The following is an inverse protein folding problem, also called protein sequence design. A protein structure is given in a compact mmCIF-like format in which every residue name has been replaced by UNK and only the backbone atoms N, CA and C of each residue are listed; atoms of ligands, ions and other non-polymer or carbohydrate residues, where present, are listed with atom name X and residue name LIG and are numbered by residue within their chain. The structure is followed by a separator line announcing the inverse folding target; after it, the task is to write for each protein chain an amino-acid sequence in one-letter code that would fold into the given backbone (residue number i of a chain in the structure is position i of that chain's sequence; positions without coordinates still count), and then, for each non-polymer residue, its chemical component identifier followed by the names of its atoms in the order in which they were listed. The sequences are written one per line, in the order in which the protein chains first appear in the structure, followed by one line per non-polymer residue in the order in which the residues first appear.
data_IF_615935580618
#
_entry.id   IF_615935580618
#
_cell.length_a   1.000
_cell.length_b   1.000
_cell.length_c   1.000
_cell.angle_alpha   90.00
_cell.angle_beta   90.00
_cell.angle_gamma   90.00
#
_symmetry.space_group_name_H-M   'P 1'
#
loop_
_entity.id
_entity.type
_entity.pdbx_description
1 polymer ?
#
# COMPACT_ATOMS: atom_id res chain seq x y z
N UNK A 1 20.41 2.77 -0.02
CA UNK A 1 19.29 1.41 -0.85
C UNK A 1 20.16 0.63 -2.14
N UNK A 2 21.21 0.35 -1.73
CA UNK A 2 22.56 -0.05 -2.73
C UNK A 2 22.36 -1.85 -2.48
N UNK A 3 22.09 -2.13 -1.86
CA UNK A 3 22.14 -3.84 -1.60
C UNK A 3 20.75 -4.61 -1.81
N UNK A 4 19.64 -3.72 -2.60
CA UNK A 4 18.75 -4.21 -2.84
C UNK A 4 17.95 -4.09 -3.81
N UNK A 5 17.27 -4.99 -4.60
CA UNK A 5 17.23 -4.58 -6.24
C UNK A 5 15.51 -4.03 -6.01
N UNK A 6 14.97 -4.07 -4.53
CA UNK A 6 13.89 -3.32 -4.33
C UNK A 6 13.28 -3.01 -3.21
N UNK A 7 12.84 -1.82 -2.81
CA UNK A 7 12.49 -1.31 -1.19
C UNK A 7 10.91 -1.47 -1.62
N UNK A 8 10.52 -1.86 -0.35
CA UNK A 8 8.82 -1.92 -0.23
C UNK A 8 8.83 -1.53 1.64
N UNK A 9 7.78 -0.12 1.03
CA UNK A 9 7.89 0.64 1.91
C UNK A 9 6.57 0.82 2.56
N UNK A 10 5.89 0.37 4.10
CA UNK A 10 5.08 -0.12 4.40
C UNK A 10 4.86 1.26 5.89
N UNK A 11 4.08 1.75 6.03
CA UNK A 11 3.26 2.26 6.92
C UNK A 11 2.99 1.50 8.36
N UNK A 12 3.50 1.60 9.39
CA UNK A 12 3.33 0.98 10.85
C UNK A 12 1.89 0.28 11.00
N UNK A 13 0.37 1.12 10.85
CA UNK A 13 -0.84 0.46 10.41
C UNK A 13 -0.83 -0.43 9.27
N UNK A 14 0.23 -0.97 8.71
CA UNK A 14 -0.40 -1.90 7.74
C UNK A 14 -0.12 -3.63 8.57
N UNK A 15 -0.53 -4.98 7.44
CA UNK A 15 -0.60 -5.98 8.08
C UNK A 15 -0.01 -6.60 6.82
N UNK A 16 0.55 -7.59 6.81
CA UNK A 16 1.08 -8.84 5.04
C UNK A 16 0.01 -9.56 5.96
N UNK A 17 -1.10 -9.47 5.47
CA UNK A 17 -2.68 -10.68 5.29
C UNK A 17 -2.12 -11.83 4.73
N UNK A 18 -1.57 -12.14 3.77
CA UNK A 18 -1.33 -13.37 2.41
C UNK A 18 0.29 -13.98 2.73
N UNK A 19 0.66 -15.11 3.32
CA UNK A 19 2.31 -14.90 3.51
C UNK A 19 2.66 -16.59 2.47
N UNK A 20 1.22 -16.82 1.22
CA UNK A 20 1.55 -17.79 0.13
C UNK A 20 1.72 -16.96 -0.99
N UNK A 21 1.71 -15.68 -1.54
CA UNK A 21 2.35 -15.09 -2.49
C UNK A 21 3.44 -14.43 -2.27
N UNK A 22 4.56 -14.51 -2.98
CA UNK A 22 5.83 -13.81 -2.62
C UNK A 22 5.64 -13.03 -3.05
N UNK A 23 6.36 -11.77 -2.63
CA UNK A 23 6.51 -9.77 -2.65
C UNK A 23 6.61 -9.82 -4.34
N UNK A 24 7.86 -10.55 -5.04
CA UNK A 24 7.89 -10.19 -6.15
C UNK A 24 6.62 -10.56 -7.40
N UNK A 25 5.41 -11.04 -7.01
CA UNK A 25 4.07 -11.34 -7.22
C UNK A 25 3.70 -10.04 -7.85
N UNK A 26 3.72 -8.86 -7.38
CA UNK A 26 3.47 -7.61 -7.59
C UNK A 26 4.16 -6.93 -7.98
N UNK A 27 5.95 -7.65 -8.24
CA UNK A 27 6.65 -6.39 -9.19
C UNK A 27 6.53 -6.65 -10.78
N UNK A 28 7.34 -5.93 -11.29
CA UNK A 28 7.21 -5.62 -12.80
C UNK A 28 8.26 -6.80 -13.31
N UNK A 29 8.43 -7.31 -14.65
CA UNK A 29 9.39 -8.24 -15.28
C UNK A 29 10.89 -7.78 -14.56
N UNK A 30 11.96 -8.08 -14.90
CA UNK A 30 13.23 -7.94 -14.22
C UNK A 30 13.50 -6.63 -15.70
N UNK A 31 13.99 -5.72 -14.60
CA UNK A 31 14.54 -4.69 -16.08
C UNK A 31 13.51 -4.22 -16.68
N UNK A 32 12.29 -4.02 -16.41
CA UNK A 32 11.69 -3.07 -17.18
C UNK A 32 11.06 -1.90 -16.72
N UNK A 33 10.64 -0.99 -16.97
CA UNK A 33 9.28 -0.23 -16.54
C UNK A 33 8.54 -0.86 -15.66
N UNK A 34 7.52 -0.11 -14.36
CA UNK A 34 7.87 1.20 -13.64
C UNK A 34 8.81 1.16 -12.48
N UNK A 35 9.79 2.10 -12.07
CA UNK A 35 10.89 2.26 -11.23
C UNK A 35 10.03 2.29 -9.67
N UNK A 36 9.23 2.99 -10.12
CA UNK A 36 8.49 3.14 -8.84
C UNK A 36 6.80 2.70 -8.61
N UNK A 37 6.06 2.01 -7.99
CA UNK A 37 5.31 1.17 -8.25
C UNK A 37 4.18 1.89 -6.43
N UNK A 38 2.74 2.90 -7.03
CA UNK A 38 1.99 3.06 -6.21
C UNK A 38 0.32 2.48 -6.73
N UNK A 39 0.07 2.79 -5.50
CA UNK A 39 -1.75 2.40 -5.72
C UNK A 39 -2.66 3.75 -5.57
N UNK A 40 -3.42 3.23 -6.25
CA UNK A 40 -4.36 4.98 -6.30
C UNK A 40 -5.96 4.27 -5.37
N UNK A 41 -6.40 4.91 -4.70
CA UNK A 41 -7.53 5.15 -3.81
C UNK A 41 -8.62 6.05 -4.88
N UNK A 42 -10.05 6.68 -4.42
CA UNK A 42 -11.21 7.44 -4.57
C UNK A 42 -10.32 8.73 -4.40
N UNK A 43 -8.88 9.29 -4.21
CA UNK A 43 -8.25 10.14 -3.26
C UNK A 43 -7.07 10.43 -3.98
N UNK A 44 -6.69 9.34 -4.60
CA UNK A 44 -5.35 9.75 -5.75
C UNK A 44 -4.44 8.70 -5.20
N UNK A 45 -2.83 8.92 -5.11
CA UNK A 45 -1.84 8.03 -4.82
C UNK A 45 -2.08 8.08 -2.83
N UNK A 46 -1.37 6.65 -2.35
CA UNK A 46 -1.41 6.90 -0.87
C UNK A 46 0.20 6.60 -0.55
N UNK A 47 0.56 7.50 0.27
CA UNK A 47 2.29 7.32 0.36
C UNK A 47 2.38 6.15 1.55
N UNK A 48 1.78 5.55 1.80
CA UNK A 48 1.90 4.87 3.22
C UNK A 48 2.26 3.65 2.87
N UNK A 49 2.00 2.79 1.54
CA UNK A 49 2.46 2.06 1.19
C UNK A 49 3.00 1.91 -0.74
N UNK A 50 4.35 1.53 -1.00
CA UNK A 50 5.22 1.55 -2.23
C UNK A 50 6.21 0.91 -2.31
N UNK A 51 6.54 0.35 -3.66
CA UNK A 51 7.54 0.05 -3.65
C UNK A 51 8.51 0.60 -4.72
N UNK A 52 9.62 0.65 -4.52
CA UNK A 52 10.55 1.47 -5.41
C UNK A 52 12.24 0.49 -5.66
N UNK A 53 12.65 1.13 -6.71
CA UNK A 53 14.06 0.16 -7.01
C UNK A 53 14.74 0.53 -6.55
N UNK A 54 15.86 -0.10 -5.66
CA UNK A 54 17.17 0.50 -5.02
C UNK A 54 17.78 0.30 -6.21
N UNK A 55 19.18 -0.45 -6.31
CA UNK A 55 20.40 -0.84 -6.64
C UNK A 55 20.48 -0.62 -8.04
N UNK A 56 20.88 0.26 -8.18
CA UNK A 56 21.68 1.29 -9.54
C UNK A 56 20.27 2.07 -9.77
N UNK A 57 19.61 2.40 -9.14
CA UNK A 57 18.06 3.27 -9.76
C UNK A 57 18.50 4.82 -9.02
N UNK A 58 19.32 5.66 -10.01
CA UNK A 58 19.99 7.01 -10.15
C UNK A 58 18.42 7.33 -10.30
N UNK A 59 17.70 7.16 -10.60
CA UNK A 59 16.35 8.27 -10.88
C UNK A 59 15.74 8.01 -9.31
N UNK A 60 15.39 6.79 -9.18
CA UNK A 60 14.68 6.17 -7.83
C UNK A 60 15.48 7.17 -6.48
N UNK A 61 16.79 7.31 -6.46
CA UNK A 61 17.24 8.28 -5.45
C UNK A 61 17.31 9.34 -5.31
N UNK A 62 17.35 10.48 -6.72
CA UNK A 62 16.44 11.83 -7.01
C UNK A 62 15.69 11.45 -6.83
N UNK A 63 14.26 11.00 -6.40
CA UNK A 63 12.61 11.35 -6.76
C UNK A 63 12.90 10.98 -5.38
N UNK A 64 13.17 10.30 -4.44
CA UNK A 64 13.32 10.47 -3.46
C UNK A 64 13.78 11.62 -2.80
N UNK A 65 15.16 11.91 -2.96
CA UNK A 65 15.99 13.16 -2.17
C UNK A 65 14.71 14.23 -2.47
N UNK A 66 14.33 14.26 -3.47
CA UNK A 66 13.51 15.56 -4.20
C UNK A 66 12.47 16.10 -3.37
N UNK A 67 11.50 14.63 -2.77
CA UNK A 67 10.15 14.23 -2.30
C UNK A 67 10.44 14.50 -1.01
N UNK A 68 11.79 14.41 -0.11
CA UNK A 68 12.41 14.06 1.48
C UNK A 68 12.80 16.16 0.93
N UNK A 69 13.14 16.22 0.28
CA UNK A 69 13.40 17.78 0.11
C UNK A 69 11.99 19.23 0.50
N UNK A 70 11.22 18.64 -0.19
CA UNK A 70 9.60 19.11 -0.48
C UNK A 70 9.15 19.97 1.21
N UNK A 71 10.08 20.75 2.20
CA UNK A 71 9.55 21.18 3.20
C UNK A 71 8.67 22.08 3.84
N UNK A 72 8.16 22.33 2.27
CA UNK A 72 7.05 22.82 1.95
C UNK A 72 5.40 22.87 2.56
N UNK A 73 5.72 21.09 2.99
CA UNK A 73 4.59 20.08 3.21
C UNK A 73 4.67 19.54 4.39
N UNK A 74 5.70 19.98 5.12
CA UNK A 74 5.62 19.88 6.91
C UNK A 74 4.89 20.32 7.48
N UNK A 75 3.92 19.24 8.16
CA UNK A 75 2.60 19.96 9.05
C UNK A 75 3.58 20.07 10.53
N UNK A 76 3.17 21.14 10.85
CA UNK A 76 3.89 21.38 12.38
C UNK A 76 2.66 21.90 13.53
N UNK A 77 1.39 21.97 12.92
CA UNK A 77 0.14 22.24 13.93
C UNK A 77 0.00 21.20 14.88
N UNK A 78 -0.47 21.48 15.63
CA UNK A 78 -1.05 20.45 16.83
C UNK A 78 -2.77 19.90 16.00
N UNK A 79 -3.16 20.15 15.31
CA UNK A 79 -4.54 19.97 14.73
C UNK A 79 -3.75 19.39 13.24
N UNK A 80 -2.95 19.15 12.86
CA UNK A 80 -2.36 18.42 11.59
C UNK A 80 -3.42 17.26 11.52
N UNK A 81 -4.13 16.61 10.91
CA UNK A 81 -4.33 15.48 11.05
C UNK A 81 -4.03 14.55 9.44
N UNK A 82 -3.71 15.16 8.86
CA UNK A 82 -3.56 14.91 7.42
C UNK A 82 -1.63 14.73 7.43
N UNK A 83 -1.43 13.74 6.59
CA UNK A 83 0.19 13.02 5.78
C UNK A 83 0.79 14.48 4.96
N UNK A 84 1.37 14.85 5.88
CA UNK A 84 2.57 15.83 4.66
C UNK A 84 2.95 15.51 3.42
N UNK A 85 3.85 14.01 3.73
CA UNK A 85 4.55 13.44 2.91
C UNK A 85 3.62 13.13 1.80
N UNK A 86 2.68 12.65 2.10
CA UNK A 86 1.49 12.07 0.62
C UNK A 86 1.47 13.28 0.04
N UNK A 87 0.58 14.43 0.84
CA UNK A 87 0.08 15.90 0.11
C UNK A 87 1.64 16.44 -0.98
N UNK A 88 2.91 16.16 -0.62
CA UNK A 88 3.87 16.47 -1.57
C UNK A 88 4.16 15.53 -2.63
N UNK A 89 4.06 14.12 -2.25
CA UNK A 89 4.08 13.16 -3.25
C UNK A 89 2.51 13.25 -4.61
N UNK A 90 1.89 13.58 -3.92
CA UNK A 90 0.82 13.92 -4.87
C UNK A 90 1.00 15.30 -5.59
N UNK A 91 1.71 16.21 -4.95
CA UNK A 91 2.23 17.45 -5.51
C UNK A 91 3.48 17.42 -6.74
N UNK A 92 4.31 16.21 -6.43
CA UNK A 92 5.19 15.95 -6.93
C UNK A 92 4.70 15.32 -8.72
N UNK A 93 3.79 13.88 -8.15
CA UNK A 93 3.25 13.50 -9.58
C UNK A 93 2.61 14.56 -10.48
N UNK A 94 1.85 15.41 -9.85
CA UNK A 94 1.15 16.58 -10.76
C UNK A 94 1.72 17.43 -11.22
N UNK A 95 3.17 17.78 -11.37
CA UNK A 95 3.97 18.62 -11.41
C UNK A 95 4.96 18.10 -12.13
N UNK A 96 4.96 16.75 -12.40
CA UNK A 96 5.88 15.59 -12.76
C UNK A 96 5.58 15.95 -14.46
N UNK A 97 6.82 16.23 -15.11
CA UNK A 97 6.89 15.95 -16.81
C UNK A 97 6.54 14.69 -16.87
N UNK A 98 5.74 14.72 -18.40
CA UNK A 98 4.70 13.15 -18.73
C UNK A 98 5.46 12.19 -19.10
N UNK A 99 6.62 12.64 -19.76
CA UNK A 99 7.38 11.70 -20.19
C UNK A 99 8.23 10.99 -18.78
N UNK A 100 8.83 11.62 -17.99
CA UNK A 100 9.13 11.08 -16.61
C UNK A 100 8.07 10.22 -15.99
N UNK A 101 7.10 10.74 -15.96
CA UNK A 101 5.80 10.57 -15.18
C UNK A 101 5.61 8.62 -15.84
N UNK A 102 5.59 8.68 -16.95
CA UNK A 102 5.05 7.18 -18.02
C UNK A 102 6.18 6.32 -17.65
N UNK A 103 7.82 6.70 -17.81
CA UNK A 103 8.83 6.17 -17.90
C UNK A 103 8.81 5.09 -16.34
N UNK A 104 8.91 6.38 -15.27
CA UNK A 104 9.20 5.86 -14.39
C UNK A 104 8.37 5.32 -13.20
N UNK A 105 6.77 5.72 -13.47
CA UNK A 105 5.67 5.82 -12.53
C UNK A 105 4.83 4.44 -12.76
N UNK A 106 4.34 3.30 -12.17
CA UNK A 106 3.45 2.87 -12.14
C UNK A 106 1.92 2.62 -11.35
N UNK A 107 1.38 3.37 -11.42
CA UNK A 107 -0.14 2.65 -10.66
C UNK A 107 -0.51 1.33 -10.73
N UNK A 108 -0.42 0.51 -9.59
CA UNK A 108 -0.85 -1.20 -9.47
C UNK A 108 -2.52 -0.75 -8.85
N UNK A 109 -3.58 -1.58 -9.03
CA UNK A 109 -4.41 -1.69 -8.59
C UNK A 109 -4.57 -1.58 -6.96
N UNK A 110 -5.56 -0.82 -6.33
CA UNK A 110 -5.21 -0.89 -4.76
C UNK A 110 -5.10 -1.93 -3.91
N UNK A 111 -6.02 -2.87 -4.56
CA UNK A 111 -6.04 -4.71 -3.86
C UNK A 111 -4.72 -5.12 -3.91
N UNK A 112 -3.71 -4.85 -4.71
CA UNK A 112 -2.12 -5.57 -4.86
C UNK A 112 -1.77 -5.77 -4.01
N UNK A 113 -1.78 -4.51 -2.89
CA UNK A 113 -0.83 -3.91 -1.70
C UNK A 113 -0.77 -3.30 -1.18
N UNK A 114 -2.25 -2.73 -0.87
CA UNK A 114 -2.60 -1.37 -0.17
C UNK A 114 -4.31 -1.33 -0.09
N UNK A 115 -4.49 -2.53 0.43
CA UNK A 115 -5.62 -2.97 0.36
C UNK A 115 -6.42 -2.02 1.70
N UNK A 116 -7.46 -1.25 1.67
CA UNK A 116 -8.61 -0.67 3.24
C UNK A 116 -9.05 -1.46 3.65
N UNK A 117 -9.12 -1.10 5.24
CA UNK A 117 -9.98 -1.97 6.12
C UNK A 117 -11.30 -1.07 5.78
N UNK A 118 -12.26 -1.85 5.39
CA UNK A 118 -13.39 -0.58 5.31
C UNK A 118 -14.28 -0.54 6.47
N UNK A 119 -14.62 0.36 7.07
CA UNK A 119 -15.50 1.17 8.06
C UNK A 119 -16.95 1.53 7.67
N UNK A 120 -17.83 1.34 7.75
CA UNK A 120 -19.20 2.26 7.66
C UNK A 120 -18.76 3.63 8.35
N UNK A 121 -18.99 4.84 7.30
CA UNK A 121 -18.86 5.79 7.41
C UNK A 121 -19.77 6.51 6.94
N UNK A 122 -19.89 7.82 7.14
CA UNK A 122 -21.18 9.27 6.25
C UNK A 122 -20.16 9.44 4.98
N UNK A 123 -18.53 9.31 5.24
CA UNK A 123 -17.55 9.78 4.05
C UNK A 123 -17.30 8.46 3.30
N UNK A 124 -17.57 6.86 3.34
CA UNK A 124 -17.05 6.19 2.88
C UNK A 124 -18.13 5.57 2.08
N UNK A 125 -19.80 5.68 2.55
CA UNK A 125 -21.00 6.06 1.67
C UNK A 125 -20.90 7.00 0.75
N UNK A 126 -20.26 8.33 0.58
CA UNK A 126 -20.30 9.20 0.25
C UNK A 126 -19.69 8.93 -1.52
N UNK A 127 -17.92 8.43 -0.64
CA UNK A 127 -17.16 8.08 -2.14
C UNK A 127 -17.43 6.65 -2.98
N UNK A 128 -18.32 5.70 -2.08
CA UNK A 128 -18.77 5.06 -2.51
C UNK A 128 -20.23 5.25 -3.66
N UNK A 129 -20.82 6.14 -3.15
CA UNK A 129 -21.58 7.00 -3.92
C UNK A 129 -20.80 7.42 -5.49
N UNK A 130 -19.98 7.99 -5.51
CA UNK A 130 -19.08 8.41 -6.29
C UNK A 130 -18.17 7.93 -7.12
N UNK A 131 -17.77 7.08 -6.41
CA UNK A 131 -16.64 5.66 -7.04
C UNK A 131 -16.66 4.54 -6.65
N UNK A 132 -17.60 3.69 -6.89
CA UNK A 132 -17.84 2.60 -6.45
C UNK A 132 -17.04 1.43 -6.61
N UNK A 133 -16.28 1.22 -8.00
CA UNK A 133 -15.75 0.53 -8.69
C UNK A 133 -14.33 0.65 -7.72
N UNK A 134 -13.83 1.93 -7.70
CA UNK A 134 -12.51 2.21 -7.00
C UNK A 134 -12.70 2.02 -5.74
N UNK A 135 -13.80 2.34 -4.69
CA UNK A 135 -14.03 1.59 -3.56
C UNK A 135 -13.67 0.51 -3.39
N UNK A 136 -14.76 -1.05 -4.24
CA UNK A 136 -14.75 -1.90 -3.80
C UNK A 136 -13.27 -3.09 -4.25
N UNK A 137 -12.53 -2.14 -5.10
CA UNK A 137 -10.89 -2.96 -5.73
C UNK A 137 -10.50 -2.24 -4.40
N UNK A 138 -10.64 -1.39 -3.53
CA UNK A 138 -9.86 -1.15 -2.84
C UNK A 138 -9.58 -1.76 -1.11
N UNK A 139 -11.00 -2.22 -1.08
CA UNK A 139 -11.44 -2.88 0.01
C UNK A 139 -10.60 -4.33 0.46
N UNK A 140 -10.10 -4.40 1.75
CA UNK A 140 -9.24 -5.72 1.84
C UNK A 140 -10.15 -6.98 1.71
N UNK A 141 -9.94 -8.20 1.31
CA UNK A 141 -10.39 -9.00 0.89
C UNK A 141 -9.58 -10.55 1.37
N UNK A 142 -10.43 -11.62 1.84
CA UNK A 142 -9.26 -12.59 1.65
C UNK A 142 -8.38 -12.96 0.60
N UNK A 143 -7.56 -13.11 1.08
CA UNK A 143 -6.01 -13.57 -0.24
C UNK A 143 -5.34 -12.11 -0.61
N UNK A 144 -6.32 -11.02 -0.32
CA UNK A 144 -5.25 -9.79 -0.25
C UNK A 144 -3.50 -9.63 -0.05
N UNK A 145 -2.93 -9.04 -0.14
CA UNK A 145 -1.23 -9.29 0.13
C UNK A 145 -1.39 -8.49 2.03
N UNK A 146 -1.54 -7.20 1.32
CA UNK A 146 -1.04 -6.20 2.50
C UNK A 146 -2.77 -5.49 2.83
N UNK A 147 -3.19 -5.57 4.20
CA UNK A 147 -4.15 -4.47 4.94
C UNK A 147 -4.15 -3.59 5.65
N UNK A 148 -3.84 -2.03 5.07
CA UNK A 148 -3.50 -1.20 5.74
C UNK A 148 -5.33 -0.27 6.59
N UNK A 149 -4.48 -0.06 7.47
CA UNK A 149 -5.71 0.65 8.54
C UNK A 149 -5.58 2.50 8.17
N UNK A 150 -5.54 2.57 6.88
CA UNK A 150 -5.36 3.72 6.39
C UNK A 150 -6.97 4.77 7.21
N UNK A 151 -6.65 6.00 8.46
CA UNK A 151 -7.61 6.62 8.30
C UNK A 151 -8.58 6.25 9.48
N UNK A 152 -7.94 5.23 9.90
CA UNK A 152 -8.59 4.20 11.31
C UNK A 152 -8.29 5.24 12.56
N UNK A 153 -9.24 5.19 13.19
CA UNK A 153 -8.83 5.88 14.55
C UNK A 153 -8.65 4.59 15.81
N UNK A 154 -7.82 4.57 16.27
CA UNK A 154 -7.38 3.43 17.75
C UNK A 154 -6.85 2.50 16.38
N UNK A 155 -5.59 2.71 15.63
CA UNK A 155 -5.04 1.66 14.37
C UNK A 155 -4.84 0.44 15.34
N UNK A 156 -3.76 0.46 16.55
CA UNK A 156 -3.48 -0.41 17.35
C UNK A 156 -4.94 -1.95 17.80
N UNK A 157 -6.05 -1.57 17.99
CA UNK A 157 -7.03 -2.17 18.61
C UNK A 157 -7.62 -2.62 17.83
N UNK A 158 -7.41 -2.38 16.52
CA UNK A 158 -8.38 -2.90 15.02
C UNK A 158 -7.10 -3.85 14.35
N UNK A 159 -5.70 -3.57 14.30
CA UNK A 159 -4.90 -3.93 13.66
C UNK A 159 -5.05 -5.62 14.80
N UNK A 160 -5.04 -5.62 16.10
CA UNK A 160 -4.84 -6.52 17.01
C UNK A 160 -5.87 -7.88 16.76
N UNK A 161 -7.23 -7.23 16.70
CA UNK A 161 -8.59 -7.93 16.46
C UNK A 161 -8.33 -8.28 15.29
N UNK A 162 -7.88 -7.67 14.46
CA UNK A 162 -7.95 -8.55 13.25
C UNK A 162 -6.84 -9.84 13.04
N UNK A 163 -6.26 -9.55 13.77
CA UNK A 163 -4.58 -10.33 13.73
C UNK A 163 -5.06 -11.58 14.41
N UNK A 164 -5.87 -11.30 15.50
CA UNK A 164 -6.67 -12.32 16.62
C UNK A 164 -7.62 -13.21 15.69
N UNK A 165 -8.52 -12.37 14.86
CA UNK A 165 -9.47 -12.94 13.97
C UNK A 165 -9.06 -13.98 12.80
N UNK A 166 -8.22 -13.94 12.34
CA UNK A 166 -6.86 -14.42 11.41
C UNK A 166 -6.66 -15.98 12.12
N UNK A 167 -5.98 -15.72 12.77
CA UNK A 167 -5.27 -16.67 13.97
C UNK A 167 -6.45 -18.03 14.41
N UNK A 168 -7.34 -17.18 14.86
CA UNK A 168 -8.62 -18.36 15.30
C UNK A 168 -8.87 -18.85 13.95
N UNK A 169 -9.06 -18.43 13.15
CA UNK A 169 -9.65 -18.99 11.64
C UNK A 169 -8.38 -20.04 11.13
N UNK A 170 -7.84 -19.51 11.40
CA UNK A 170 -6.16 -20.79 11.12
C UNK A 170 -6.49 -21.53 11.72
N UNK A 171 -6.37 -21.54 13.20
CA UNK A 171 -6.47 -22.61 14.10
C UNK A 171 -7.55 -23.48 14.29
N UNK A 172 -8.68 -22.86 13.24
CA UNK A 172 -10.18 -23.91 13.46
C UNK A 172 -10.35 -24.54 12.28
N UNK A 173 -9.52 -23.88 11.21
CA UNK A 173 -9.32 -24.89 9.73
C UNK A 173 -8.18 -25.93 10.12
N UNK A 174 -7.29 -25.73 10.76
CA UNK A 174 -6.72 -27.11 10.87
C UNK A 174 -7.31 -27.65 12.11
N UNK A 175 -8.00 -27.82 12.82
CA UNK A 175 -9.01 -28.60 13.53
C UNK A 175 -10.03 -29.17 12.36
N UNK A 176 -10.86 -28.58 12.04
CA UNK A 176 -11.59 -29.20 10.56
C UNK A 176 -10.41 -30.14 9.72
N UNK A 177 -9.29 -30.11 9.70
CA UNK A 177 -8.62 -30.99 8.56
C UNK A 177 -7.98 -30.36 7.31
N UNK A 178 -8.83 -29.24 7.39
CA UNK A 178 -9.01 -28.42 5.61
C UNK A 178 -7.73 -28.18 5.63
N UNK A 179 -6.50 -27.81 6.00
CA UNK A 179 -5.26 -27.70 6.16
C UNK A 179 -3.94 -28.69 5.90
N UNK A 180 -4.74 -29.71 6.01
CA UNK A 180 -3.78 -31.12 6.37
C UNK A 180 -3.89 -31.98 4.51
N UNK A 181 -3.06 -31.65 3.58
CA UNK A 181 -2.88 -32.26 2.31
C UNK A 181 -1.74 -32.28 1.37
N UNK A 182 -0.62 -31.69 2.26
CA UNK A 182 0.62 -32.36 1.66
C UNK A 182 1.88 -33.24 2.19
N UNK A 183 1.39 -34.42 2.30
CA UNK A 183 2.74 -35.13 2.99
C UNK A 183 3.04 -35.51 1.65
N UNK A 184 5.20 -35.66 1.12
CA UNK A 184 5.20 -35.42 -0.06
C UNK A 184 4.97 -37.03 -0.51
N UNK A 185 5.69 -36.76 -1.81
CA UNK A 185 6.41 -37.52 -3.12
C UNK A 185 7.62 -36.64 -3.43
#
# INVERSE_FOLDING_TARGET
MDQYDWIFWLDADTLITNLTIPVEAVLPARGSAPDLILTEDSTGVNAGVWLIRGSNCRWCRSFLMRWWSMESFIRRGPRDTKSGDNDALKHMLATMDSSERTSHIGIAPQCAFNSYLWRGSLRNLVRYALNPRRMLTGLWRPGDFVMHAAGIQNKMAVLHRFAEAQSQQVQQLQKEGKLGGRKGA
#
